data_IF_039756708447
#
_entry.id   IF_039756708447
#
_cell.length_a   1.000
_cell.length_b   1.000
_cell.length_c   1.000
_cell.angle_alpha   90.00
_cell.angle_beta   90.00
_cell.angle_gamma   90.00
#
_symmetry.space_group_name_H-M   'P 1'
#
loop_
_entity.id
_entity.type
_entity.pdbx_description
1 polymer ?
#
# COMPACT_ATOMS: atom_id res chain seq x y z
N UNK A 1 46.98 78.89 -23.20
CA UNK A 1 46.94 78.04 -23.52
C UNK A 1 47.54 76.87 -22.77
N UNK A 2 47.86 77.26 -21.07
CA UNK A 2 48.27 76.44 -19.81
C UNK A 2 46.79 75.41 -19.43
N UNK A 3 45.88 76.76 -19.30
CA UNK A 3 44.19 75.94 -18.97
C UNK A 3 44.09 75.05 -19.66
N UNK A 4 43.64 75.05 -21.35
CA UNK A 4 42.96 74.27 -22.19
C UNK A 4 43.95 72.85 -21.92
N UNK A 5 45.46 72.82 -21.34
CA UNK A 5 45.78 71.43 -21.15
C UNK A 5 45.35 70.18 -19.98
N UNK A 6 45.06 71.27 -19.07
CA UNK A 6 44.87 70.74 -17.57
C UNK A 6 42.92 70.03 -17.99
N UNK A 7 42.55 70.90 -18.21
CA UNK A 7 41.39 70.82 -19.38
C UNK A 7 41.28 69.15 -19.44
N UNK A 8 42.03 69.00 -21.05
CA UNK A 8 41.76 67.59 -21.95
C UNK A 8 42.66 66.63 -20.23
N UNK A 9 43.98 66.69 -19.86
CA UNK A 9 43.68 65.77 -19.09
C UNK A 9 43.01 65.35 -18.00
N UNK A 10 42.29 66.24 -17.46
CA UNK A 10 41.40 65.76 -16.94
C UNK A 10 40.07 65.51 -17.21
N UNK A 11 39.74 65.99 -18.54
CA UNK A 11 38.68 64.84 -19.60
C UNK A 11 39.22 63.65 -19.93
N UNK A 12 40.46 63.47 -20.09
CA UNK A 12 41.02 62.12 -20.33
C UNK A 12 41.05 61.49 -19.32
N UNK A 13 41.28 61.55 -17.95
CA UNK A 13 41.18 61.27 -16.59
C UNK A 13 39.84 60.53 -16.45
N UNK A 14 38.83 61.28 -16.57
CA UNK A 14 37.38 61.40 -16.39
C UNK A 14 36.69 59.88 -17.10
N UNK A 15 37.27 60.31 -18.19
CA UNK A 15 36.69 59.20 -19.37
C UNK A 15 37.76 57.71 -19.22
N UNK A 16 38.70 57.46 -18.52
CA UNK A 16 39.22 56.19 -17.75
C UNK A 16 38.96 55.95 -16.89
N UNK A 17 38.37 57.01 -15.99
CA UNK A 17 37.45 56.13 -14.86
C UNK A 17 36.33 55.73 -15.15
N UNK A 18 35.38 56.64 -16.13
CA UNK A 18 33.95 56.08 -16.48
C UNK A 18 34.46 54.65 -16.98
N UNK A 19 35.01 54.56 -18.00
CA UNK A 19 35.19 53.13 -18.95
C UNK A 19 35.74 51.98 -17.61
N UNK A 20 36.67 52.14 -16.81
CA UNK A 20 37.06 51.43 -15.65
C UNK A 20 35.45 50.99 -14.47
N UNK A 21 35.14 51.58 -14.37
CA UNK A 21 33.49 51.57 -13.69
C UNK A 21 32.63 50.61 -14.63
N UNK A 22 32.47 50.89 -15.74
CA UNK A 22 31.53 49.95 -16.61
C UNK A 22 32.53 48.88 -17.23
N UNK A 23 33.60 48.58 -17.12
CA UNK A 23 34.06 47.43 -17.23
C UNK A 23 33.95 46.73 -15.73
N UNK A 24 34.31 46.95 -14.45
CA UNK A 24 33.97 46.29 -13.32
C UNK A 24 32.38 46.72 -13.48
N UNK A 25 31.35 47.21 -13.63
CA UNK A 25 30.23 46.61 -13.97
C UNK A 25 29.65 45.50 -14.53
N UNK A 26 30.05 45.56 -15.66
CA UNK A 26 30.27 44.41 -16.54
C UNK A 26 30.87 42.73 -16.07
N UNK A 27 31.97 43.17 -15.34
CA UNK A 27 32.48 41.48 -15.28
C UNK A 27 31.53 41.22 -13.93
N UNK A 28 31.07 42.03 -12.66
CA UNK A 28 30.17 41.96 -11.64
C UNK A 28 29.44 40.92 -12.26
N UNK A 29 28.24 41.51 -13.40
CA UNK A 29 26.94 41.06 -14.03
C UNK A 29 27.42 39.91 -14.54
N UNK A 30 28.02 39.43 -15.39
CA UNK A 30 28.52 38.17 -15.82
C UNK A 30 29.04 37.03 -14.77
N UNK A 31 29.86 37.27 -13.79
CA UNK A 31 29.88 36.33 -12.59
C UNK A 31 28.70 35.95 -12.22
N UNK A 32 27.62 37.16 -11.62
CA UNK A 32 26.60 36.77 -11.04
C UNK A 32 25.24 36.37 -11.85
N UNK A 33 25.34 36.20 -13.32
CA UNK A 33 25.19 35.31 -14.31
C UNK A 33 25.58 33.82 -13.89
N UNK A 34 26.56 33.60 -14.46
CA UNK A 34 27.55 32.77 -13.98
C UNK A 34 27.15 31.74 -12.42
N UNK A 35 27.09 32.52 -11.92
CA UNK A 35 27.03 31.74 -10.59
C UNK A 35 25.07 31.27 -10.13
N UNK A 36 24.64 32.24 -10.94
CA UNK A 36 22.68 31.97 -10.82
C UNK A 36 22.89 30.63 -11.56
N UNK A 37 23.09 30.66 -12.99
CA UNK A 37 23.70 29.15 -13.45
C UNK A 37 23.77 28.20 -13.34
N UNK A 38 24.69 28.17 -12.76
CA UNK A 38 25.68 27.13 -11.47
C UNK A 38 24.30 26.36 -10.51
N UNK A 39 24.14 27.30 -9.55
CA UNK A 39 22.45 27.19 -8.79
C UNK A 39 21.77 26.46 -9.40
N UNK A 40 21.29 26.77 -10.80
CA UNK A 40 19.77 26.38 -11.40
C UNK A 40 20.59 24.70 -11.55
N UNK A 41 21.43 24.11 -11.75
CA UNK A 41 21.96 22.98 -12.72
C UNK A 41 22.07 22.00 -11.65
N UNK A 42 22.83 22.44 -10.49
CA UNK A 42 22.63 22.25 -8.64
C UNK A 42 21.32 21.79 -8.57
N UNK A 43 20.16 22.64 -8.26
CA UNK A 43 19.32 22.57 -8.14
C UNK A 43 18.11 21.14 -8.90
N UNK A 44 18.46 21.47 -10.34
CA UNK A 44 17.85 20.55 -11.37
C UNK A 44 18.17 19.06 -10.71
N UNK A 45 19.69 19.23 -10.85
CA UNK A 45 19.98 17.86 -10.31
C UNK A 45 19.75 16.66 -9.40
N UNK A 46 19.63 17.85 -7.88
CA UNK A 46 18.76 17.34 -7.25
C UNK A 46 17.78 16.94 -6.96
N UNK A 47 16.81 18.02 -7.86
CA UNK A 47 15.39 17.20 -8.48
C UNK A 47 15.61 16.33 -9.00
N UNK A 48 16.19 15.59 -9.74
CA UNK A 48 15.83 14.64 -10.73
C UNK A 48 16.32 13.37 -9.59
N UNK A 49 18.01 13.51 -8.97
CA UNK A 49 18.12 12.64 -7.56
C UNK A 49 17.34 12.39 -6.99
N UNK A 50 16.35 13.40 -6.37
CA UNK A 50 15.24 13.15 -5.45
C UNK A 50 13.92 12.47 -6.45
N UNK A 51 13.73 12.84 -7.70
CA UNK A 51 12.69 12.41 -8.32
C UNK A 51 12.98 10.70 -8.93
N UNK A 52 14.24 10.25 -8.81
CA UNK A 52 15.04 9.06 -8.89
C UNK A 52 14.59 8.44 -8.04
N UNK A 53 15.09 9.11 -6.86
CA UNK A 53 15.20 8.26 -5.10
C UNK A 53 13.34 7.39 -5.18
N UNK A 54 12.32 8.92 -5.52
CA UNK A 54 11.35 8.68 -4.97
C UNK A 54 10.90 7.53 -5.97
N UNK A 55 10.97 7.48 -7.59
CA UNK A 55 10.58 6.35 -8.18
C UNK A 55 10.99 4.74 -7.69
N UNK A 56 12.63 5.15 -7.29
CA UNK A 56 12.86 3.35 -6.90
C UNK A 56 12.29 3.39 -5.32
N UNK A 57 12.04 4.06 -4.42
CA UNK A 57 11.45 3.69 -3.37
C UNK A 57 10.41 3.13 -3.75
N UNK A 58 9.39 3.32 -4.65
CA UNK A 58 7.87 3.33 -4.51
C UNK A 58 8.05 2.05 -5.22
N UNK A 59 8.95 1.26 -6.02
CA UNK A 59 10.05 -0.11 -6.67
C UNK A 59 9.48 -0.87 -5.78
N UNK A 60 10.53 -0.19 -4.70
CA UNK A 60 10.81 -1.12 -3.20
C UNK A 60 9.69 -0.85 -2.19
N UNK A 61 8.89 -0.18 -2.58
CA UNK A 61 7.79 -0.49 -1.58
C UNK A 61 6.79 -1.34 -1.45
N UNK A 62 6.73 -2.57 -0.27
CA UNK A 62 5.81 -3.73 -0.19
C UNK A 62 4.73 -2.81 -0.05
N UNK A 63 3.37 -2.94 -1.07
CA UNK A 63 2.74 -1.98 -1.28
C UNK A 63 1.38 -2.45 -0.13
N UNK A 64 2.00 -2.36 0.70
CA UNK A 64 0.49 -2.39 2.01
C UNK A 64 -0.03 -1.26 2.64
N UNK A 65 0.77 0.16 2.23
CA UNK A 65 -0.25 0.86 3.53
C UNK A 65 -0.77 2.65 3.13
N UNK A 66 -1.09 2.21 1.29
CA UNK A 66 -1.58 3.29 0.90
C UNK A 66 -2.14 4.13 -0.09
N UNK A 67 -3.00 2.73 -0.86
CA UNK A 67 -4.20 2.15 -1.45
C UNK A 67 -4.98 2.30 -0.51
N UNK A 68 -6.28 3.51 -0.60
CA UNK A 68 -7.17 3.12 0.32
C UNK A 68 -8.03 1.63 -0.30
N UNK A 69 -8.81 0.87 0.09
CA UNK A 69 -9.13 -0.34 -0.82
C UNK A 69 -10.05 0.29 -1.51
N UNK A 70 -10.49 -0.59 -2.66
CA UNK A 70 -11.55 -0.05 -3.87
C UNK A 70 -12.77 -0.45 -3.11
N UNK A 71 -13.46 1.08 -3.09
CA UNK A 71 -14.70 1.05 -2.85
C UNK A 71 -15.67 -0.01 -3.63
N UNK A 72 -15.76 -1.09 -2.54
CA UNK A 72 -16.36 -2.66 -2.71
C UNK A 72 -17.26 -2.57 -2.83
N UNK A 73 -18.18 -2.78 -3.53
CA UNK A 73 -19.87 -2.73 -3.96
C UNK A 73 -20.19 -4.39 -2.76
N UNK A 74 -20.67 -4.04 -1.73
CA UNK A 74 -20.78 -5.33 -0.88
C UNK A 74 -21.61 -6.11 -2.01
N UNK A 75 -21.88 -7.66 -2.12
CA UNK A 75 -23.11 -8.30 -2.36
C UNK A 75 -24.03 -8.41 -1.49
N UNK A 76 -25.11 -8.02 -2.15
CA UNK A 76 -26.63 -8.43 -1.31
C UNK A 76 -26.67 -9.73 -0.74
N UNK A 77 -27.22 -9.77 0.86
CA UNK A 77 -27.31 -11.18 1.03
C UNK A 77 -29.16 -11.41 0.48
N UNK A 78 -29.07 -12.78 0.48
CA UNK A 78 -30.26 -13.58 0.11
C UNK A 78 -30.99 -13.95 1.08
N UNK A 79 -32.10 -14.37 0.47
CA UNK A 79 -33.58 -14.85 2.10
C UNK A 79 -32.58 -16.10 2.83
N UNK A 80 -32.12 -17.10 2.08
CA UNK A 80 -30.71 -18.20 2.08
C UNK A 80 -29.67 -18.14 2.74
N UNK A 81 -29.64 -17.05 2.10
CA UNK A 81 -27.24 -16.85 2.38
C UNK A 81 -27.09 -15.21 2.55
N UNK A 82 -26.29 -15.28 3.90
CA UNK A 82 -25.44 -14.33 4.04
C UNK A 82 -24.52 -13.80 3.06
N UNK A 83 -23.96 -14.49 2.37
CA UNK A 83 -22.77 -14.36 1.24
C UNK A 83 -21.69 -13.63 2.04
N UNK A 84 -20.75 -14.46 2.27
CA UNK A 84 -19.42 -14.40 3.03
C UNK A 84 -17.99 -14.34 1.94
N UNK A 85 -18.42 -14.65 0.62
CA UNK A 85 -17.30 -14.28 -0.43
C UNK A 85 -16.49 -13.01 -0.46
N UNK A 86 -17.54 -11.93 -0.03
CA UNK A 86 -16.78 -10.58 0.12
C UNK A 86 -15.78 -10.45 1.51
N UNK A 87 -16.04 -11.44 1.88
CA UNK A 87 -15.30 -10.92 3.44
C UNK A 87 -13.78 -10.75 2.71
N UNK A 88 -12.90 -9.83 3.53
CA UNK A 88 -11.51 -9.70 3.88
C UNK A 88 -10.61 -10.38 4.70
N UNK A 89 -9.40 -10.60 4.80
CA UNK A 89 -8.78 -11.01 5.94
C UNK A 89 -8.02 -9.66 6.55
N UNK A 90 -8.19 -8.74 6.05
CA UNK A 90 -7.92 -7.03 6.47
C UNK A 90 -9.58 -6.26 7.19
N UNK A 91 -10.52 -6.54 6.91
CA UNK A 91 -11.91 -6.08 7.59
C UNK A 91 -12.02 -6.37 9.06
N UNK A 92 -12.36 -5.67 9.83
CA UNK A 92 -12.88 -5.94 10.99
C UNK A 92 -14.12 -6.94 11.25
N UNK A 93 -13.78 -7.39 11.94
CA UNK A 93 -15.12 -8.10 12.44
C UNK A 93 -16.05 -7.64 12.18
N UNK A 94 -17.17 -7.73 11.64
CA UNK A 94 -18.69 -7.63 11.66
C UNK A 94 -19.32 -6.94 13.08
N UNK A 95 -20.41 -6.38 13.18
CA UNK A 95 -21.05 -6.26 14.51
C UNK A 95 -21.37 -6.89 14.88
N UNK A 96 -22.32 -7.68 15.80
CA UNK A 96 -22.86 -8.92 16.01
C UNK A 96 -24.48 -8.36 16.46
N UNK A 97 -24.21 -7.24 16.79
CA UNK A 97 -25.55 -6.81 17.41
C UNK A 97 -26.21 -5.94 16.24
N UNK A 98 -25.32 -5.58 15.36
CA UNK A 98 -25.74 -4.51 13.87
C UNK A 98 -25.28 -5.22 12.99
N UNK A 99 -25.56 -6.67 12.51
CA UNK A 99 -24.45 -6.84 11.05
C UNK A 99 -25.08 -6.04 10.26
N UNK A 100 -24.04 -6.15 9.19
CA UNK A 100 -23.99 -5.44 7.92
C UNK A 100 -25.01 -5.59 6.78
N UNK A 101 -25.35 -7.53 6.91
CA UNK A 101 -26.44 -7.78 5.79
C UNK A 101 -27.45 -8.27 6.53
N UNK A 102 -28.33 -8.63 5.68
CA UNK A 102 -29.80 -8.92 6.29
C UNK A 102 -29.74 -10.58 6.51
N UNK A 103 -30.03 -10.96 7.86
CA UNK A 103 -29.32 -12.27 8.18
C UNK A 103 -30.90 -13.19 7.57
N UNK A 104 -30.18 -14.36 7.07
CA UNK A 104 -31.33 -15.57 6.22
C UNK A 104 -32.37 -15.90 7.81
N UNK A 105 -33.45 -16.19 7.05
CA UNK A 105 -34.64 -16.51 7.85
C UNK A 105 -33.84 -18.08 8.66
N UNK A 106 -33.49 -18.97 8.02
CA UNK A 106 -33.27 -19.92 9.29
C UNK A 106 -32.32 -19.91 10.06
N UNK A 107 -31.43 -18.80 10.04
CA UNK A 107 -30.77 -18.20 11.23
C UNK A 107 -31.43 -17.23 12.21
N UNK A 108 -32.36 -16.96 11.68
CA UNK A 108 -33.49 -16.53 13.17
C UNK A 108 -34.53 -16.74 13.65
N UNK A 109 -34.47 -16.55 14.97
CA UNK A 109 -35.63 -16.44 15.76
C UNK A 109 -36.20 -18.13 16.08
N UNK A 110 -37.41 -18.13 15.94
CA UNK A 110 -38.14 -19.54 16.23
C UNK A 110 -37.36 -20.65 15.06
N UNK A 111 -37.38 -19.99 13.67
CA UNK A 111 -36.84 -21.20 12.81
C UNK A 111 -35.06 -21.72 12.96
N UNK A 112 -34.31 -21.12 13.78
CA UNK A 112 -33.23 -21.41 14.21
C UNK A 112 -33.43 -22.14 15.21
N UNK A 113 -34.31 -22.00 16.00
CA UNK A 113 -34.56 -23.08 17.48
C UNK A 113 -35.38 -24.20 16.83
N UNK A 114 -36.18 -23.91 15.67
CA UNK A 114 -37.08 -25.32 15.66
C UNK A 114 -35.81 -26.50 15.40
N UNK A 115 -34.58 -26.09 14.06
CA UNK A 115 -33.79 -26.08 13.25
C UNK A 115 -32.75 -26.98 14.57
N UNK A 116 -32.36 -26.33 15.72
CA UNK A 116 -31.53 -26.71 16.51
C UNK A 116 -31.94 -28.28 17.32
N UNK A 117 -33.42 -27.45 17.37
CA UNK A 117 -34.07 -28.98 18.61
C UNK A 117 -34.15 -30.36 17.51
N UNK A 118 -34.53 -29.84 16.73
CA UNK A 118 -34.35 -31.40 15.19
C UNK A 118 -33.15 -31.74 15.09
N UNK A 119 -31.61 -30.88 15.25
CA UNK A 119 -30.49 -31.22 14.88
C UNK A 119 -30.36 -32.20 16.35
N UNK A 120 -30.63 -32.18 17.36
CA UNK A 120 -30.52 -32.52 18.50
C UNK A 120 -30.88 -34.29 18.63
N UNK A 121 -32.20 -34.31 18.40
CA UNK A 121 -32.62 -35.54 18.30
C UNK A 121 -31.71 -36.11 16.98
N UNK A 122 -31.60 -35.72 15.63
CA UNK A 122 -31.20 -36.18 14.42
C UNK A 122 -29.32 -36.46 14.70
N UNK A 123 -29.22 -35.91 15.54
CA UNK A 123 -27.23 -36.36 15.90
C UNK A 123 -27.67 -37.44 15.91
N UNK A 124 -28.27 -38.54 16.40
CA UNK A 124 -28.04 -40.08 16.79
C UNK A 124 -28.30 -40.40 15.75
N UNK A 125 -28.46 -40.05 14.93
CA UNK A 125 -28.17 -40.58 13.14
C UNK A 125 -26.97 -40.56 12.68
N UNK A 126 -26.89 -39.34 12.36
CA UNK A 126 -25.51 -38.41 12.12
C UNK A 126 -24.30 -39.07 12.83
N UNK A 127 -24.03 -39.99 13.83
CA UNK A 127 -22.82 -40.58 13.75
C UNK A 127 -23.13 -41.63 12.89
N UNK A 128 -24.31 -42.64 12.84
CA UNK A 128 -24.06 -43.32 11.65
C UNK A 128 -23.89 -43.25 10.03
N UNK A 129 -24.32 -41.69 10.15
CA UNK A 129 -23.95 -41.63 8.67
C UNK A 129 -22.24 -41.02 8.05
N UNK A 130 -21.89 -40.21 9.47
CA UNK A 130 -20.49 -39.72 9.48
C UNK A 130 -19.61 -40.81 10.10
N UNK A 131 -19.59 -42.53 9.95
CA UNK A 131 -19.31 -43.82 10.58
C UNK A 131 -18.29 -44.29 9.16
N UNK A 132 -18.44 -43.30 8.11
CA UNK A 132 -17.08 -43.58 7.07
C UNK A 132 -16.68 -42.18 6.88
N UNK A 133 -17.08 -40.98 7.28
CA UNK A 133 -16.10 -39.75 7.28
C UNK A 133 -14.66 -39.61 8.23
N UNK A 134 -14.06 -40.03 7.36
CA UNK A 134 -12.41 -39.59 7.77
C UNK A 134 -12.24 -38.45 7.25
N UNK A 135 -12.00 -37.56 8.27
CA UNK A 135 -11.39 -36.40 7.52
C UNK A 135 -10.27 -36.39 7.13
N UNK A 136 -10.53 -36.41 5.21
CA UNK A 136 -8.87 -35.86 4.69
C UNK A 136 -8.17 -35.13 4.82
N UNK A 137 -6.96 -34.90 5.38
CA UNK A 137 -5.85 -33.71 5.43
C UNK A 137 -6.08 -32.86 3.87
N UNK A 138 -6.43 -31.80 4.42
CA UNK A 138 -7.00 -30.54 3.44
C UNK A 138 -5.30 -30.50 2.70
N UNK A 139 -5.35 -30.73 0.98
CA UNK A 139 -4.08 -30.72 -0.12
C UNK A 139 -4.18 -28.91 -0.27
N UNK A 140 -3.23 -28.63 0.30
CA UNK A 140 -2.62 -27.73 0.78
C UNK A 140 -2.25 -26.67 -0.72
N UNK A 141 -1.46 -27.50 -1.76
CA UNK A 141 -1.17 -27.13 -2.76
C UNK A 141 -2.46 -27.04 -4.06
N UNK A 142 -3.88 -27.70 -3.87
CA UNK A 142 -5.01 -27.60 -4.53
C UNK A 142 -5.39 -26.57 -4.33
N UNK A 143 -5.48 -26.07 -2.65
CA UNK A 143 -6.21 -25.07 -2.26
C UNK A 143 -5.53 -23.25 -2.71
N UNK A 144 -4.19 -23.75 -2.54
CA UNK A 144 -3.15 -22.34 -2.63
C UNK A 144 -2.46 -21.93 -4.12
N UNK A 145 -2.77 -21.17 -4.48
CA UNK A 145 -2.15 -20.99 -5.79
C UNK A 145 -0.50 -21.00 -5.62
N UNK A 146 0.15 -20.08 -4.46
CA UNK A 146 1.59 -20.38 -4.07
C UNK A 146 1.49 -21.33 -3.18
N UNK A 147 2.41 -22.07 -4.30
CA UNK A 147 3.27 -23.21 -3.22
C UNK A 147 4.26 -22.87 -2.38
N UNK A 148 4.28 -23.54 -0.71
CA UNK A 148 5.02 -23.04 -0.18
C UNK A 148 5.86 -24.22 0.23
N UNK A 149 6.89 -24.01 1.14
CA UNK A 149 7.88 -25.24 1.59
C UNK A 149 7.37 -25.88 3.06
N UNK A 150 6.60 -24.68 3.39
CA UNK A 150 5.78 -25.25 4.70
C UNK A 150 4.24 -25.88 4.52
N UNK A 151 3.98 -25.88 3.62
CA UNK A 151 2.86 -26.98 3.18
C UNK A 151 3.14 -28.87 3.15
N UNK A 152 4.59 -28.88 3.24
CA UNK A 152 4.95 -30.12 3.22
C UNK A 152 6.01 -30.48 4.46
N UNK A 153 6.54 -29.48 5.01
CA UNK A 153 7.05 -29.59 6.52
C UNK A 153 5.94 -29.89 7.46
N UNK A 154 6.34 -30.52 8.23
CA UNK A 154 5.10 -30.73 9.36
C UNK A 154 6.45 -31.08 10.76
N UNK A 155 5.84 -30.35 11.97
CA UNK A 155 6.91 -30.27 13.08
C UNK A 155 5.67 -31.60 13.84
N UNK A 156 5.91 -31.65 15.25
CA UNK A 156 5.06 -32.32 16.49
C UNK A 156 3.69 -32.51 16.31
N UNK A 157 3.45 -31.20 15.85
CA UNK A 157 1.79 -31.09 15.98
C UNK A 157 1.39 -32.19 14.79
N UNK A 158 1.66 -32.53 13.88
CA UNK A 158 0.96 -33.48 13.09
C UNK A 158 1.38 -34.92 13.53
N UNK A 159 1.71 -35.67 14.43
CA UNK A 159 2.17 -36.60 14.91
C UNK A 159 0.84 -36.88 15.79
N UNK A 160 -0.35 -37.28 16.01
CA UNK A 160 -1.11 -37.27 16.87
C UNK A 160 -1.09 -39.36 17.13
N UNK A 161 -1.04 -39.60 18.41
CA UNK A 161 -0.68 -40.49 19.34
C UNK A 161 -2.03 -41.06 19.42
N UNK A 162 -3.41 -40.54 18.99
CA UNK A 162 -4.37 -41.28 19.46
C UNK A 162 -4.98 -41.50 18.10
N UNK A 163 -5.64 -42.70 18.09
CA UNK A 163 -6.11 -42.89 16.49
C UNK A 163 -7.49 -41.71 16.56
N UNK A 164 -7.63 -41.47 15.15
CA UNK A 164 -8.81 -40.34 14.78
C UNK A 164 -9.78 -41.22 15.71
N UNK A 165 -11.23 -40.80 16.02
CA UNK A 165 -12.57 -41.02 16.37
C UNK A 165 -12.82 -41.81 15.52
N UNK A 166 -13.43 -43.13 15.26
CA UNK A 166 -14.46 -43.70 14.32
C UNK A 166 -15.59 -43.23 14.96
N UNK A 167 -15.92 -42.28 14.72
CA UNK A 167 -17.58 -42.29 14.59
C UNK A 167 -18.18 -42.90 13.52
#
# INVERSE_FOLDING_TARGET
>A
MFREQEERESNRLTQLIKDKMKQEKKLCEEKLREQNERKEREEQRKREEQRAAMLQAARTADSYLMTPPPAQTRKPATIENYDISDIRSDESTDDEDAPRKRVPYWAQGAALKSALLQQEEAQRMFEELASGFVPHAPDLEKIFTKKRKRFYQRTSSAHWNSPPLKV
#
